data_IF_119713243901
#
_entry.id   IF_119713243901
#
_cell.length_a   1.000
_cell.length_b   1.000
_cell.length_c   1.000
_cell.angle_alpha   90.00
_cell.angle_beta   90.00
_cell.angle_gamma   90.00
#
_symmetry.space_group_name_H-M   'P 1'
#
loop_
_entity.id
_entity.type
_entity.pdbx_description
1 polymer ?
#
# COMPACT_ATOMS: atom_id res chain seq x y z
N UNK A 1 -26.58 18.33 -3.91
CA UNK A 1 -25.59 18.01 -3.31
C UNK A 1 -25.86 17.76 -1.82
N UNK A 2 -25.65 16.56 -0.87
CA UNK A 2 -26.15 16.51 0.25
C UNK A 2 -25.52 17.82 1.51
N UNK A 3 -26.02 18.17 1.70
CA UNK A 3 -25.39 19.28 2.83
C UNK A 3 -25.42 19.22 3.86
N UNK A 4 -24.16 18.81 5.08
CA UNK A 4 -24.07 18.93 6.64
C UNK A 4 -24.04 19.77 7.27
N UNK A 5 -24.84 20.39 8.32
CA UNK A 5 -24.65 21.52 9.58
C UNK A 5 -23.68 21.04 10.03
N UNK A 6 -23.17 21.70 11.23
CA UNK A 6 -21.86 22.02 12.39
C UNK A 6 -22.58 20.91 13.28
N UNK A 7 -24.01 20.74 13.82
CA UNK A 7 -24.19 20.02 14.41
C UNK A 7 -24.43 18.93 14.15
N UNK A 8 -25.41 18.59 12.72
CA UNK A 8 -25.02 17.21 12.68
C UNK A 8 -23.79 16.61 12.24
N UNK A 9 -22.89 17.00 11.92
CA UNK A 9 -21.21 16.61 12.14
C UNK A 9 -20.31 16.28 13.33
N UNK A 10 -21.14 17.28 14.45
CA UNK A 10 -20.24 17.41 15.94
C UNK A 10 -21.36 15.85 16.44
N UNK A 11 -22.83 16.21 16.40
CA UNK A 11 -23.50 15.05 16.55
C UNK A 11 -22.65 13.40 16.26
N UNK A 12 -22.33 13.12 15.09
CA UNK A 12 -21.93 11.90 14.36
C UNK A 12 -20.48 11.79 15.29
N UNK A 13 -19.97 12.85 15.11
CA UNK A 13 -18.42 12.59 15.62
C UNK A 13 -18.40 13.07 17.02
N UNK A 14 -19.11 13.38 17.94
CA UNK A 14 -19.43 13.35 19.57
C UNK A 14 -18.36 14.70 19.65
N UNK A 15 -18.66 15.37 19.13
CA UNK A 15 -17.43 16.96 18.94
C UNK A 15 -18.21 18.63 19.99
N UNK A 16 -17.82 19.13 20.36
CA UNK A 16 -18.08 19.94 20.50
C UNK A 16 -18.11 21.27 19.41
N UNK A 17 -18.85 21.96 19.37
CA UNK A 17 -19.14 22.96 18.01
C UNK A 17 -18.98 24.82 18.95
N UNK A 18 -17.34 25.20 18.68
CA UNK A 18 -17.51 26.74 19.29
C UNK A 18 -17.67 27.60 17.84
N UNK A 19 -18.65 28.05 17.39
CA UNK A 19 -18.98 28.82 16.81
C UNK A 19 -20.72 28.80 16.02
N UNK A 20 -20.94 28.58 14.98
CA UNK A 20 -22.52 28.49 14.44
C UNK A 20 -22.43 27.52 14.01
N UNK A 21 -23.76 26.79 15.11
CA UNK A 21 -24.05 25.19 14.85
C UNK A 21 -24.81 25.31 13.54
N UNK A 22 -25.22 25.98 12.60
CA UNK A 22 -25.96 25.96 11.64
C UNK A 22 -25.29 26.26 10.18
N UNK A 23 -23.69 26.29 10.75
CA UNK A 23 -23.06 26.30 9.53
C UNK A 23 -22.70 25.61 8.65
N UNK A 24 -22.77 25.32 7.09
CA UNK A 24 -23.33 24.13 6.40
C UNK A 24 -21.87 23.84 5.59
N UNK A 25 -22.09 22.81 5.24
CA UNK A 25 -20.83 22.34 4.37
C UNK A 25 -21.21 21.57 3.30
N UNK A 26 -20.88 21.46 2.31
CA UNK A 26 -21.07 20.33 1.13
C UNK A 26 -19.59 19.48 0.47
N UNK A 27 -18.67 20.22 0.93
CA UNK A 27 -17.07 19.71 0.28
C UNK A 27 -16.28 19.45 1.47
N UNK A 28 -15.46 18.89 1.18
CA UNK A 28 -13.95 19.01 1.84
C UNK A 28 -12.72 19.64 1.10
N UNK A 29 -12.21 20.30 2.30
CA UNK A 29 -10.73 20.76 1.95
C UNK A 29 -9.75 20.51 2.26
N UNK A 30 -8.03 20.87 1.83
CA UNK A 30 -6.88 21.15 2.72
C UNK A 30 -7.20 22.27 3.27
N UNK A 31 -6.67 22.96 4.25
CA UNK A 31 -6.93 24.06 5.64
C UNK A 31 -6.20 25.25 4.28
N UNK A 32 -5.10 25.03 3.53
CA UNK A 32 -4.61 25.94 2.82
C UNK A 32 -5.97 26.52 1.90
N UNK A 33 -6.31 25.68 1.38
CA UNK A 33 -7.22 25.76 -0.10
C UNK A 33 -8.75 25.73 0.27
N UNK A 34 -8.93 26.35 1.92
CA UNK A 34 -10.36 26.09 2.40
C UNK A 34 -11.21 27.17 2.05
N UNK A 35 -12.35 27.25 1.66
CA UNK A 35 -13.76 27.71 0.78
C UNK A 35 -15.02 27.73 1.58
N UNK A 36 -15.20 28.96 1.56
CA UNK A 36 -16.89 29.07 1.90
C UNK A 36 -17.77 27.46 1.84
N UNK A 37 -18.04 26.82 2.22
CA UNK A 37 -18.93 25.47 2.56
C UNK A 37 -18.03 24.30 2.03
N UNK A 38 -17.08 24.66 2.78
CA UNK A 38 -15.70 23.67 2.53
C UNK A 38 -15.72 23.01 4.29
N UNK A 39 -15.65 21.48 4.62
CA UNK A 39 -15.12 21.34 5.93
C UNK A 39 -13.40 20.81 6.10
N UNK A 40 -12.79 21.63 6.61
CA UNK A 40 -11.08 21.27 6.85
C UNK A 40 -10.95 20.43 8.10
N UNK A 41 -9.74 20.61 8.61
CA UNK A 41 -9.40 19.34 9.78
C UNK A 41 -7.84 19.98 9.71
N UNK A 42 -7.38 20.46 11.28
CA UNK A 42 -6.20 20.51 11.77
C UNK A 42 -5.42 19.45 12.64
N UNK A 43 -4.65 18.51 12.41
CA UNK A 43 -4.16 17.81 13.00
C UNK A 43 -2.71 17.60 13.52
N UNK A 44 -2.25 18.73 12.58
CA UNK A 44 -0.96 18.49 12.38
C UNK A 44 -0.36 20.36 12.76
N UNK A 45 -0.25 19.93 14.08
CA UNK A 45 0.00 21.31 14.75
C UNK A 45 0.97 22.79 13.97
N UNK A 46 1.48 21.76 12.75
CA UNK A 46 2.96 22.91 11.94
C UNK A 46 1.90 23.80 11.15
N UNK A 47 0.70 23.52 10.73
CA UNK A 47 -0.31 24.20 9.86
C UNK A 47 -1.47 25.43 10.75
N UNK A 48 -1.26 25.11 12.01
CA UNK A 48 -2.08 26.51 12.76
C UNK A 48 -2.15 27.84 11.82
N UNK A 49 -1.20 28.30 11.42
CA UNK A 49 -1.14 29.42 10.90
C UNK A 49 -1.95 29.36 9.49
N UNK A 50 -2.35 28.43 8.92
CA UNK A 50 -3.40 28.58 8.07
C UNK A 50 -4.86 28.28 8.06
N UNK A 51 -4.74 28.04 9.77
CA UNK A 51 -6.45 28.11 10.62
C UNK A 51 -7.00 29.43 10.68
N UNK A 52 -5.93 30.45 10.54
CA UNK A 52 -6.23 31.74 10.56
C UNK A 52 -6.73 32.90 9.42
N UNK A 53 -5.91 32.13 8.39
CA UNK A 53 -6.10 32.55 7.04
C UNK A 53 -7.43 32.08 6.07
N UNK A 54 -7.63 30.81 6.85
CA UNK A 54 -8.48 30.02 5.70
C UNK A 54 -9.72 30.11 5.12
N UNK A 55 -10.62 30.53 4.30
CA UNK A 55 -11.74 30.09 3.72
C UNK A 55 -12.87 29.02 4.21
N UNK A 56 -12.63 27.99 5.03
CA UNK A 56 -12.94 26.97 5.49
C UNK A 56 -14.16 27.37 6.01
N UNK A 57 -15.37 26.98 6.13
CA UNK A 57 -16.95 26.88 7.29
C UNK A 57 -16.61 26.70 8.18
N UNK A 58 -16.19 25.47 8.05
CA UNK A 58 -15.83 24.42 9.50
C UNK A 58 -14.96 23.79 9.63
N UNK A 59 -13.42 24.08 10.34
CA UNK A 59 -12.48 23.36 10.55
C UNK A 59 -12.22 21.89 12.32
N UNK A 60 -12.30 20.66 11.59
CA UNK A 60 -12.32 20.01 12.82
C UNK A 60 -11.09 20.12 13.49
N UNK A 61 -10.85 20.05 14.59
CA UNK A 61 -9.06 20.38 15.72
C UNK A 61 -9.71 19.20 16.63
N UNK A 62 -8.77 18.66 17.38
CA UNK A 62 -8.66 17.94 18.61
C UNK A 62 -8.90 19.30 20.16
N UNK A 63 -10.26 17.99 20.81
CA UNK A 63 -10.70 18.84 21.90
C UNK A 63 -9.73 19.56 22.99
N UNK A 64 -8.51 19.85 22.72
CA UNK A 64 -6.81 19.99 23.46
C UNK A 64 -6.64 21.73 22.67
N UNK A 65 -6.52 21.56 21.79
CA UNK A 65 -6.13 22.90 20.82
C UNK A 65 -7.18 24.17 21.44
N UNK A 66 -5.92 25.02 21.70
CA UNK A 66 -6.40 26.53 22.05
C UNK A 66 -5.66 27.18 21.05
N UNK A 67 -6.81 28.22 20.12
CA UNK A 67 -6.38 29.01 19.18
C UNK A 67 -5.79 30.31 19.76
N UNK A 68 -4.06 30.53 18.94
CA UNK A 68 -3.30 31.21 19.36
C UNK A 68 -4.15 32.65 18.98
N UNK A 69 -4.98 32.74 18.24
CA UNK A 69 -5.76 33.70 17.31
C UNK A 69 -6.85 33.95 17.30
N UNK A 70 -7.85 34.66 17.21
CA UNK A 70 -9.22 34.47 16.59
C UNK A 70 -9.42 34.04 15.44
N UNK A 71 -10.72 33.15 15.67
CA UNK A 71 -10.61 31.88 14.44
C UNK A 71 -11.95 32.53 13.87
N UNK A 72 -12.12 32.40 12.42
CA UNK A 72 -13.30 33.00 11.85
C UNK A 72 -14.43 31.56 11.43
N UNK A 73 -13.94 30.49 11.60
CA UNK A 73 -14.59 29.27 11.26
C UNK A 73 -15.07 28.60 12.30
N UNK A 74 -16.24 28.12 12.32
CA UNK A 74 -16.63 27.15 13.14
C UNK A 74 -15.80 26.31 13.11
N UNK A 75 -15.64 25.98 14.82
CA UNK A 75 -14.87 24.85 14.91
C UNK A 75 -15.26 23.71 15.51
N UNK A 76 -14.95 22.12 15.36
CA UNK A 76 -15.93 21.47 15.82
C UNK A 76 -14.94 20.70 16.23
N UNK A 77 -14.92 20.38 17.51
CA UNK A 77 -13.75 20.55 18.78
C UNK A 77 -13.87 18.62 19.18
N UNK A 78 -13.02 17.77 19.18
CA UNK A 78 -12.99 16.23 19.24
C UNK A 78 -11.96 15.49 19.79
N UNK A 79 -11.64 14.45 20.42
CA UNK A 79 -11.24 13.84 20.95
C UNK A 79 -9.75 13.34 20.44
N UNK A 80 -10.06 13.07 18.84
CA UNK A 80 -8.97 12.50 18.15
C UNK A 80 -9.55 13.24 16.62
N UNK A 81 -9.26 13.94 16.23
CA UNK A 81 -9.11 14.73 14.76
C UNK A 81 -9.13 14.32 13.81
N UNK A 82 -7.71 13.22 14.22
CA UNK A 82 -7.42 12.52 13.32
C UNK A 82 -8.33 11.06 12.47
N UNK A 83 -8.88 10.43 14.01
CA UNK A 83 -9.15 9.77 13.61
C UNK A 83 -10.92 9.81 13.54
N UNK A 84 -11.51 11.12 13.47
CA UNK A 84 -12.38 11.43 12.68
C UNK A 84 -12.81 12.05 11.73
N UNK A 85 -11.51 12.23 11.12
CA UNK A 85 -11.61 12.53 9.52
C UNK A 85 -11.59 11.38 8.83
N UNK A 86 -10.73 10.73 9.25
CA UNK A 86 -11.15 9.04 8.48
C UNK A 86 -12.73 8.31 8.79
N UNK A 87 -13.64 8.44 9.68
CA UNK A 87 -14.69 8.34 10.12
C UNK A 87 -15.46 8.94 8.90
N UNK A 88 -14.97 10.53 8.52
CA UNK A 88 -16.01 11.42 7.92
C UNK A 88 -15.79 10.88 6.45
N UNK A 89 -14.34 10.48 6.01
CA UNK A 89 -14.49 9.44 4.91
C UNK A 89 -15.11 8.71 4.38
N UNK A 90 -14.35 7.03 5.26
CA UNK A 90 -15.57 6.01 5.39
C UNK A 90 -16.64 6.18 4.88
N UNK A 91 -17.72 7.10 5.66
CA UNK A 91 -19.12 7.44 5.66
C UNK A 91 -19.18 7.88 4.00
N UNK A 92 -18.59 8.99 4.10
CA UNK A 92 -18.65 9.64 2.91
C UNK A 92 -18.42 8.43 1.31
N UNK A 93 -17.69 7.18 1.46
CA UNK A 93 -17.09 6.56 0.56
C UNK A 93 -18.13 5.59 0.81
N UNK A 94 -18.67 5.18 1.86
CA UNK A 94 -20.05 3.97 1.98
C UNK A 94 -21.40 4.14 1.36
N UNK A 95 -21.72 5.69 1.32
CA UNK A 95 -22.50 6.77 0.99
C UNK A 95 -22.61 6.15 -0.58
N UNK A 96 -21.27 6.30 -1.34
CA UNK A 96 -21.52 5.98 -2.63
C UNK A 96 -22.62 5.11 -3.53
N UNK A 97 -23.04 5.08 -4.50
CA UNK A 97 -23.66 4.58 -4.86
C UNK A 97 -22.95 3.24 -5.59
N UNK A 98 -23.59 2.07 -4.79
CA UNK A 98 -22.62 0.78 -5.56
C UNK A 98 -23.70 0.14 -6.43
N UNK A 99 -22.87 -0.16 -7.54
CA UNK A 99 -23.14 -1.10 -8.87
C UNK A 99 -23.55 -2.44 -8.36
N UNK A 100 -24.68 -2.78 -9.15
CA UNK A 100 -25.30 -4.14 -8.97
C UNK A 100 -25.85 -4.67 -10.51
N UNK A 101 -25.62 -5.89 -10.47
CA UNK A 101 -26.00 -6.86 -11.39
C UNK A 101 -24.81 -7.18 -12.74
N UNK A 102 -24.59 -8.06 -13.73
CA UNK A 102 -24.17 -8.83 -14.55
C UNK A 102 -24.10 -8.10 -15.92
N UNK A 103 -23.11 -7.36 -16.30
CA UNK A 103 -23.21 -6.60 -17.46
C UNK A 103 -23.45 -7.58 -18.92
N UNK A 104 -24.54 -7.46 -19.46
CA UNK A 104 -24.62 -8.48 -20.85
C UNK A 104 -23.57 -8.42 -22.05
N UNK A 105 -22.40 -7.98 -21.91
CA UNK A 105 -21.19 -8.07 -22.35
C UNK A 105 -19.96 -8.48 -22.06
N UNK A 106 -20.51 -9.14 -20.61
CA UNK A 106 -19.43 -9.60 -19.67
C UNK A 106 -19.78 -11.57 -19.85
N UNK A 107 -18.71 -11.91 -20.22
CA UNK A 107 -18.26 -13.87 -20.56
C UNK A 107 -18.31 -14.20 -19.08
N UNK A 108 -19.30 -14.80 -18.71
CA UNK A 108 -19.68 -15.79 -17.18
C UNK A 108 -19.66 -17.26 -18.04
N UNK A 109 -18.57 -17.74 -17.47
CA UNK A 109 -18.62 -19.21 -17.45
C UNK A 109 -19.88 -20.00 -16.86
N UNK A 110 -21.01 -20.85 -16.92
CA UNK A 110 -22.04 -21.12 -16.90
C UNK A 110 -21.69 -22.63 -15.36
N UNK A 111 -20.65 -22.85 -15.66
CA UNK A 111 -20.23 -23.46 -13.76
C UNK A 111 -19.81 -22.36 -12.89
N UNK A 112 -20.00 -20.79 -13.30
CA UNK A 112 -19.12 -19.98 -12.32
C UNK A 112 -20.00 -19.26 -11.17
N UNK A 113 -19.76 -19.24 -9.70
CA UNK A 113 -20.88 -19.08 -8.90
C UNK A 113 -20.28 -17.69 -8.35
N UNK A 114 -21.62 -16.80 -8.43
CA UNK A 114 -21.45 -15.68 -7.97
C UNK A 114 -22.37 -15.39 -6.81
N UNK A 115 -21.77 -14.64 -5.92
CA UNK A 115 -22.79 -14.32 -4.73
C UNK A 115 -23.79 -13.01 -4.99
N UNK A 116 -24.63 -13.10 -4.21
CA UNK A 116 -26.11 -12.27 -4.13
C UNK A 116 -25.03 -10.62 -4.16
N UNK A 117 -25.52 -9.67 -4.17
CA UNK A 117 -25.73 -8.06 -5.00
C UNK A 117 -24.21 -7.93 -5.12
N UNK A 118 -23.77 -8.75 -6.22
CA UNK A 118 -22.12 -8.46 -6.54
C UNK A 118 -22.92 -7.82 -7.60
N UNK A 119 -21.51 -7.13 -8.67
CA UNK A 119 -21.63 -6.11 -9.22
C UNK A 119 -20.16 -7.09 -10.85
N UNK A 120 -20.56 -7.03 -11.71
CA UNK A 120 -19.81 -7.66 -13.09
C UNK A 120 -19.77 -6.43 -14.18
N UNK A 121 -18.77 -5.99 -14.15
CA UNK A 121 -18.89 -5.15 -15.36
C UNK A 121 -18.62 -5.45 -17.06
N UNK A 122 -18.77 -4.37 -17.65
CA UNK A 122 -18.57 -4.68 -18.92
C UNK A 122 -17.05 -5.54 -19.75
N UNK A 123 -17.05 -6.51 -20.60
CA UNK A 123 -15.96 -7.15 -20.81
C UNK A 123 -15.25 -7.96 -19.94
N UNK A 124 -15.80 -8.13 -18.60
CA UNK A 124 -15.26 -9.21 -17.59
C UNK A 124 -15.52 -10.61 -17.60
N UNK A 125 -14.32 -11.06 -18.34
CA UNK A 125 -14.31 -12.46 -18.73
C UNK A 125 -14.32 -13.59 -17.07
N UNK A 126 -15.16 -14.33 -16.78
CA UNK A 126 -15.56 -15.55 -15.73
C UNK A 126 -15.28 -16.69 -16.34
N UNK A 127 -14.28 -17.38 -15.63
CA UNK A 127 -13.82 -18.94 -16.13
C UNK A 127 -14.71 -19.87 -15.42
N UNK A 128 -14.65 -21.09 -15.31
CA UNK A 128 -15.42 -22.10 -15.49
C UNK A 128 -14.91 -22.51 -14.26
N UNK A 129 -15.31 -22.78 -13.38
CA UNK A 129 -15.06 -23.16 -11.51
C UNK A 129 -14.52 -21.56 -10.81
N UNK A 130 -14.86 -20.93 -11.31
CA UNK A 130 -14.54 -19.38 -10.24
C UNK A 130 -15.49 -19.29 -9.52
N UNK A 131 -14.98 -19.02 -8.17
CA UNK A 131 -16.18 -18.72 -6.93
C UNK A 131 -16.12 -17.12 -6.60
N UNK A 132 -17.26 -16.43 -6.81
CA UNK A 132 -17.29 -15.02 -6.16
C UNK A 132 -18.44 -14.87 -4.69
N UNK A 133 -17.49 -14.35 -3.53
CA UNK A 133 -18.69 -14.26 -2.52
C UNK A 133 -19.61 -12.87 -2.78
N UNK A 134 -20.19 -13.00 -1.85
CA UNK A 134 -21.37 -11.73 -1.97
C UNK A 134 -20.78 -10.58 -2.07
N UNK A 135 -21.75 -9.33 -2.64
CA UNK A 135 -21.37 -7.98 -2.20
C UNK A 135 -19.75 -7.20 -3.20
N UNK A 136 -18.99 -7.89 -3.67
CA UNK A 136 -18.42 -8.45 -4.55
C UNK A 136 -18.74 -7.35 -5.78
N UNK A 137 -17.43 -6.14 -5.97
CA UNK A 137 -17.69 -5.34 -7.26
C UNK A 137 -16.72 -5.72 -7.89
N UNK A 138 -16.47 -6.26 -9.25
CA UNK A 138 -15.91 -6.34 -10.24
C UNK A 138 -15.97 -5.56 -11.46
N UNK A 139 -15.49 -4.56 -11.67
CA UNK A 139 -14.76 -3.74 -12.41
C UNK A 139 -15.24 -4.16 -14.15
N UNK A 140 -14.96 -3.19 -14.70
CA UNK A 140 -14.53 -3.52 -16.55
C UNK A 140 -13.63 -4.25 -16.70
N UNK A 141 -13.46 -4.63 -17.47
CA UNK A 141 -12.22 -5.94 -18.47
C UNK A 141 -11.46 -6.42 -17.31
N UNK A 142 -11.93 -7.05 -16.47
CA UNK A 142 -11.36 -7.97 -15.21
C UNK A 142 -11.30 -9.27 -15.90
N UNK A 143 -9.96 -10.13 -15.68
CA UNK A 143 -10.12 -11.26 -16.24
C UNK A 143 -9.88 -12.29 -14.94
N UNK A 144 -10.68 -12.99 -14.76
CA UNK A 144 -10.38 -14.42 -13.66
C UNK A 144 -10.51 -15.72 -14.17
N UNK A 145 -9.46 -16.55 -13.98
CA UNK A 145 -8.58 -17.72 -14.46
C UNK A 145 -9.75 -19.14 -14.00
N UNK A 146 -9.47 -19.87 -14.78
CA UNK A 146 -10.37 -20.90 -13.83
C UNK A 146 -9.88 -21.85 -12.53
N UNK A 147 -10.87 -21.61 -11.75
CA UNK A 147 -10.64 -22.24 -10.30
C UNK A 147 -10.33 -21.06 -9.51
N UNK A 148 -10.81 -19.87 -9.95
CA UNK A 148 -10.35 -18.77 -8.68
C UNK A 148 -11.21 -18.50 -7.63
N UNK A 149 -10.81 -18.13 -6.90
CA UNK A 149 -12.02 -17.45 -5.51
C UNK A 149 -11.36 -16.17 -5.75
N UNK A 150 -12.76 -15.65 -4.88
CA UNK A 150 -12.56 -14.08 -4.95
C UNK A 150 -13.32 -14.06 -3.45
N UNK A 151 -13.14 -13.72 -1.92
CA UNK A 151 -14.28 -13.26 -1.06
C UNK A 151 -14.87 -12.52 -1.17
N UNK A 152 -15.78 -12.34 -0.23
CA UNK A 152 -17.05 -11.72 -0.06
C UNK A 152 -16.65 -10.47 0.12
N UNK A 153 -17.03 -9.30 -0.41
CA UNK A 153 -16.92 -7.39 -0.37
C UNK A 153 -15.04 -7.31 -0.84
N UNK A 154 -14.85 -8.22 -2.22
CA UNK A 154 -13.82 -7.86 -2.67
C UNK A 154 -13.81 -7.34 -3.96
N UNK A 155 -13.19 -5.57 -3.90
CA UNK A 155 -13.49 -5.02 -4.90
C UNK A 155 -12.54 -5.15 -5.92
N UNK A 156 -12.82 -5.32 -7.32
CA UNK A 156 -11.13 -5.30 -8.33
C UNK A 156 -11.58 -4.42 -9.33
N UNK A 157 -10.60 -3.45 -9.31
CA UNK A 157 -10.94 -2.43 -10.17
C UNK A 157 -10.45 -3.14 -11.50
N UNK A 158 -10.78 -2.08 -12.48
CA UNK A 158 -10.53 -2.58 -13.91
C UNK A 158 -9.40 -2.81 -14.42
N UNK A 159 -9.69 -3.95 -15.58
CA UNK A 159 -8.06 -4.57 -16.17
C UNK A 159 -7.44 -5.06 -15.07
N UNK A 160 -7.76 -5.89 -13.55
CA UNK A 160 -6.92 -6.45 -13.06
C UNK A 160 -6.99 -8.22 -13.77
N UNK A 161 -6.03 -8.99 -13.69
CA UNK A 161 -6.31 -9.98 -14.44
C UNK A 161 -5.48 -11.57 -12.89
N UNK A 162 -6.56 -11.95 -13.05
CA UNK A 162 -6.26 -13.36 -11.78
C UNK A 162 -5.94 -14.36 -12.87
N UNK A 163 -5.38 -15.38 -12.63
CA UNK A 163 -4.50 -16.75 -12.99
C UNK A 163 -5.00 -17.47 -12.46
N UNK A 164 -5.49 -18.97 -13.02
CA UNK A 164 -6.07 -20.19 -12.83
C UNK A 164 -5.31 -20.53 -10.92
N UNK A 165 -6.86 -20.97 -10.54
CA UNK A 165 -6.30 -21.43 -8.99
C UNK A 165 -6.15 -20.58 -8.24
N UNK A 166 -5.71 -19.20 -8.15
CA UNK A 166 -5.30 -18.15 -7.16
C UNK A 166 -6.28 -17.78 -6.50
N UNK A 167 -6.26 -17.42 -5.17
CA UNK A 167 -7.58 -17.28 -4.37
C UNK A 167 -7.00 -15.97 -3.40
N UNK A 168 -7.92 -15.14 -3.41
CA UNK A 168 -8.64 -13.81 -3.36
C UNK A 168 -9.63 -13.71 -2.00
N UNK A 169 -8.91 -13.32 -0.62
CA UNK A 169 -9.68 -13.04 0.42
C UNK A 169 -11.13 -12.01 0.66
N UNK A 170 -11.30 -11.93 1.80
CA UNK A 170 -12.56 -11.00 1.86
C UNK A 170 -12.13 -9.66 2.18
N UNK A 171 -13.03 -8.48 1.83
CA UNK A 171 -12.81 -6.99 1.84
C UNK A 171 -11.40 -6.80 0.85
N UNK A 172 -11.22 -7.04 0.45
CA UNK A 172 -10.00 -6.94 -0.67
C UNK A 172 -9.87 -5.96 -1.73
N UNK A 173 -8.87 -4.89 -1.90
CA UNK A 173 -8.88 -3.77 -3.31
C UNK A 173 -7.56 -4.42 -3.90
N UNK A 174 -8.61 -4.50 -5.18
CA UNK A 174 -7.11 -4.82 -6.42
C UNK A 174 -7.21 -3.76 -7.00
N UNK A 175 -6.18 -2.55 -7.58
CA UNK A 175 -6.49 -1.70 -8.38
C UNK A 175 -6.12 -2.29 -9.78
N UNK A 176 -6.61 -0.81 -10.64
CA UNK A 176 -6.51 -1.36 -11.44
C UNK A 176 -4.87 -1.48 -12.15
N UNK A 177 -5.34 -3.01 -13.30
CA UNK A 177 -4.28 -3.28 -14.13
C UNK A 177 -3.17 -4.02 -13.37
N UNK A 178 -3.54 -4.74 -11.65
CA UNK A 178 -2.96 -5.55 -11.48
C UNK A 178 -3.17 -7.05 -11.99
N UNK A 179 -2.11 -7.48 -11.58
CA UNK A 179 -1.69 -9.03 -12.19
C UNK A 179 -1.11 -9.92 -11.17
N UNK A 180 -2.94 -10.97 -10.49
CA UNK A 180 -2.07 -12.04 -9.63
C UNK A 180 -1.83 -13.35 -10.08
N UNK A 181 -0.73 -13.94 -10.39
CA UNK A 181 -0.31 -15.14 -10.27
C UNK A 181 0.25 -15.53 -11.73
N UNK A 182 0.85 -14.15 -12.77
CA UNK A 182 1.63 -14.67 -13.54
C UNK A 182 3.03 -15.49 -13.10
N UNK A 183 3.59 -16.57 -14.47
CA UNK A 183 4.68 -17.02 -13.88
C UNK A 183 5.71 -16.17 -13.50
N UNK A 184 6.62 -16.54 -12.93
CA UNK A 184 7.61 -15.88 -12.23
C UNK A 184 8.82 -16.36 -12.78
N UNK A 185 9.50 -15.50 -12.43
CA UNK A 185 11.36 -15.63 -13.43
C UNK A 185 11.97 -16.87 -12.76
N UNK A 186 11.25 -17.93 -13.33
CA UNK A 186 12.05 -19.05 -13.32
C UNK A 186 12.72 -19.63 -14.80
N UNK A 187 14.14 -19.41 -14.41
CA UNK A 187 14.77 -20.05 -15.67
C UNK A 187 16.25 -20.53 -15.11
N UNK A 188 16.65 -21.32 -16.20
CA UNK A 188 17.68 -22.37 -15.43
C UNK A 188 19.11 -22.46 -17.26
N UNK A 189 19.79 -22.34 -16.43
CA UNK A 189 21.32 -22.00 -18.05
C UNK A 189 21.32 -23.47 -18.54
N UNK A 190 21.27 -23.97 -19.76
CA UNK A 190 21.15 -24.94 -20.43
C UNK A 190 22.57 -25.21 -20.95
N UNK A 191 22.71 -26.26 -21.80
CA UNK A 191 24.37 -26.77 -22.08
C UNK A 191 24.39 -26.28 -23.31
N UNK A 192 23.80 -25.27 -24.39
CA UNK A 192 23.72 -24.45 -25.72
C UNK A 192 24.15 -23.43 -24.93
N UNK A 193 24.08 -23.10 -23.82
CA UNK A 193 24.67 -21.59 -23.27
C UNK A 193 23.43 -20.40 -23.51
N UNK A 194 21.90 -21.25 -23.54
CA UNK A 194 20.94 -20.64 -23.31
C UNK A 194 20.16 -20.90 -22.15
N UNK A 195 19.00 -20.42 -22.24
CA UNK A 195 17.83 -20.41 -20.40
C UNK A 195 16.44 -21.48 -21.08
N UNK A 196 16.30 -22.40 -20.25
CA UNK A 196 15.16 -23.36 -20.03
C UNK A 196 14.03 -22.76 -19.48
N UNK A 197 13.06 -22.52 -19.38
CA UNK A 197 11.94 -21.80 -19.42
C UNK A 197 11.69 -23.08 -17.72
N UNK A 198 11.44 -22.93 -16.66
CA UNK A 198 11.07 -24.00 -15.42
C UNK A 198 9.31 -23.41 -15.26
N UNK A 199 8.47 -24.31 -15.75
CA UNK A 199 7.32 -24.43 -15.31
C UNK A 199 6.80 -23.91 -13.54
N UNK A 200 5.57 -22.70 -13.95
CA UNK A 200 5.49 -22.96 -12.22
C UNK A 200 3.98 -23.36 -12.21
N UNK A 201 4.05 -24.29 -11.16
CA UNK A 201 2.79 -25.29 -10.98
C UNK A 201 1.87 -24.84 -10.05
N UNK A 202 2.35 -23.42 -8.85
CA UNK A 202 1.56 -23.23 -7.73
C UNK A 202 0.66 -22.37 -8.22
N UNK A 203 0.38 -21.49 -7.05
CA UNK A 203 -0.62 -20.41 -7.20
C UNK A 203 -0.40 -19.26 -6.31
N UNK A 204 -1.22 -18.29 -5.89
CA UNK A 204 -1.24 -16.96 -5.34
C UNK A 204 -2.06 -17.19 -4.39
N UNK A 205 -2.04 -17.19 -2.90
CA UNK A 205 -3.30 -16.90 -1.80
C UNK A 205 -2.72 -15.16 -1.42
N UNK A 206 -4.07 -14.58 -1.42
CA UNK A 206 -4.25 -13.40 -0.51
C UNK A 206 -5.09 -13.39 0.08
N UNK A 207 -5.32 -13.29 1.41
CA UNK A 207 -5.59 -13.53 2.44
C UNK A 207 -6.39 -11.98 2.48
N UNK A 208 -7.34 -12.31 3.49
CA UNK A 208 -8.43 -10.85 4.17
C UNK A 208 -8.32 -9.60 4.45
N UNK A 209 -8.63 -8.54 3.46
CA UNK A 209 -8.43 -7.10 4.19
C UNK A 209 -7.13 -6.53 3.31
N UNK A 210 -6.52 -7.79 2.65
CA UNK A 210 -5.20 -6.61 1.91
C UNK A 210 -5.71 -5.77 0.58
N UNK A 211 -4.88 -4.68 0.46
CA UNK A 211 -4.56 -4.26 -0.29
C UNK A 211 -4.08 -3.61 -1.33
N UNK A 212 -4.10 -3.87 -2.53
CA UNK A 212 -2.99 -4.10 -3.84
C UNK A 212 -3.08 -2.83 -4.60
N UNK A 213 -1.84 -1.91 -5.11
CA UNK A 213 -1.88 -0.72 -5.88
C UNK A 213 -2.28 -1.52 -7.42
N UNK A 214 -2.19 -0.13 -8.24
CA UNK A 214 -2.17 -0.64 -9.78
C UNK A 214 -0.83 -0.91 -10.14
N UNK A 215 -1.37 -1.61 -11.19
CA UNK A 215 -0.23 -2.81 -12.06
C UNK A 215 1.01 -3.35 -11.06
N UNK A 216 0.54 -3.46 -9.76
CA UNK A 216 1.28 -4.37 -8.87
C UNK A 216 1.08 -5.92 -9.13
N UNK A 217 2.40 -6.62 -10.05
CA UNK A 217 2.60 -7.76 -10.16
C UNK A 217 3.12 -9.14 -9.00
N UNK A 218 2.14 -9.62 -8.98
CA UNK A 218 2.39 -10.95 -8.11
C UNK A 218 2.52 -12.40 -8.63
N UNK A 219 3.74 -12.91 -8.75
CA UNK A 219 4.16 -14.11 -9.46
C UNK A 219 3.51 -14.77 -8.62
N UNK A 220 3.01 -16.07 -9.64
CA UNK A 220 2.70 -18.11 -8.85
C UNK A 220 3.90 -18.11 -8.00
N UNK A 221 3.80 -19.16 -7.40
CA UNK A 221 4.69 -20.10 -6.61
C UNK A 221 5.38 -20.88 -7.88
N UNK A 222 6.83 -21.33 -7.56
CA UNK A 222 7.35 -22.46 -8.59
C UNK A 222 6.07 -23.90 -7.84
N UNK A 223 6.27 -23.94 -6.78
CA UNK A 223 5.45 -25.20 -6.15
C UNK A 223 4.88 -24.53 -5.18
N UNK A 224 3.70 -25.10 -4.22
CA UNK A 224 2.88 -24.30 -3.22
C UNK A 224 1.68 -23.06 -3.72
N UNK A 225 2.52 -21.67 -3.24
CA UNK A 225 1.90 -20.99 -3.01
C UNK A 225 3.19 -19.34 -2.59
N UNK A 226 2.52 -18.41 -3.73
CA UNK A 226 3.02 -17.17 -3.07
C UNK A 226 1.87 -16.63 -2.36
N UNK A 227 2.54 -16.22 -1.17
CA UNK A 227 1.03 -15.80 -0.20
C UNK A 227 1.54 -14.57 0.56
N UNK A 228 -0.12 -13.36 0.78
CA UNK A 228 -0.15 -11.94 1.05
C UNK A 228 -0.65 -12.38 2.05
N UNK A 229 -0.53 -12.05 3.45
CA UNK A 229 -0.66 -12.45 4.57
C UNK A 229 -1.90 -10.99 4.86
N UNK A 230 -3.20 -11.62 5.70
CA UNK A 230 -3.97 -10.56 6.04
C UNK A 230 -4.05 -9.38 6.64
N UNK A 231 -4.35 -8.08 6.30
CA UNK A 231 -3.92 -6.62 6.65
C UNK A 231 -2.76 -5.91 5.61
N UNK A 232 -1.78 -6.62 4.85
CA UNK A 232 -1.27 -6.22 3.95
C UNK A 232 -1.41 -5.24 2.94
N UNK A 233 -0.58 -4.00 2.85
CA UNK A 233 -0.94 -3.11 1.55
C UNK A 233 0.10 -3.18 1.19
N UNK A 234 -0.08 -2.85 -0.26
CA UNK A 234 1.30 -3.08 -1.44
C UNK A 234 0.77 -1.87 -2.41
N UNK A 235 1.36 -0.61 -2.18
CA UNK A 235 1.19 0.70 -3.00
C UNK A 235 1.63 0.14 -4.76
N UNK A 236 0.87 0.84 -5.70
CA UNK A 236 1.23 1.25 -7.15
C UNK A 236 2.89 0.73 -7.25
N UNK A 237 3.02 -0.43 -8.18
CA UNK A 237 3.90 -0.66 -9.36
C UNK A 237 5.07 -1.60 -8.43
N UNK A 238 4.56 -2.13 -7.64
CA UNK A 238 5.08 -3.18 -6.83
C UNK A 238 5.44 -4.70 -7.88
N UNK A 239 6.45 -5.24 -7.56
CA UNK A 239 6.60 -7.01 -8.14
C UNK A 239 7.05 -7.90 -6.68
N UNK A 240 6.70 -9.00 -6.43
CA UNK A 240 6.31 -9.93 -5.84
C UNK A 240 7.03 -10.80 -6.24
N UNK A 241 7.80 -11.72 -6.44
CA UNK A 241 8.76 -13.07 -7.05
C UNK A 241 7.66 -14.07 -6.55
N UNK A 242 7.78 -15.30 -7.04
CA UNK A 242 7.36 -16.40 -6.98
C UNK A 242 7.54 -16.77 -5.56
N UNK A 243 6.79 -17.93 -5.16
CA UNK A 243 7.39 -18.23 -3.35
C UNK A 243 7.60 -17.23 -2.25
N UNK A 244 7.07 -16.15 -2.31
CA UNK A 244 7.27 -14.60 -1.39
C UNK A 244 6.12 -15.01 -0.64
N UNK A 245 6.27 -14.77 0.71
CA UNK A 245 5.50 -14.58 2.00
C UNK A 245 5.48 -13.34 2.62
N UNK A 246 5.04 -12.56 2.30
CA UNK A 246 4.41 -11.21 3.25
C UNK A 246 2.95 -11.84 4.85
N UNK A 247 4.07 -11.17 5.92
CA UNK A 247 3.59 -11.26 6.79
C UNK A 247 1.96 -10.31 7.14
N UNK A 248 1.53 -10.45 8.12
CA UNK A 248 0.63 -9.69 8.39
C UNK A 248 0.83 -8.40 8.46
N UNK A 249 -0.30 -7.57 7.85
CA UNK A 249 -0.10 -5.99 8.53
C UNK A 249 1.60 -5.04 8.18
N UNK A 250 1.98 -6.09 7.54
CA UNK A 250 2.75 -5.04 6.71
C UNK A 250 2.47 -4.54 5.30
N UNK A 251 2.85 -3.10 5.43
CA UNK A 251 3.13 -1.84 4.43
C UNK A 251 4.35 -1.89 3.39
N UNK A 252 4.11 -1.67 2.14
CA UNK A 252 4.80 -1.28 1.26
C UNK A 252 4.21 -0.13 0.21
N UNK A 253 5.69 0.57 0.25
CA UNK A 253 5.41 1.41 -0.51
C UNK A 253 5.86 1.35 -2.43
N UNK A 254 5.40 2.58 -3.31
CA UNK A 254 5.47 2.16 -4.63
C UNK A 254 7.29 1.52 -4.66
N UNK A 255 6.73 0.80 -6.28
CA UNK A 255 7.91 0.32 -6.75
C UNK A 255 9.05 -0.42 -5.97
N UNK A 256 8.57 -1.15 -4.71
CA UNK A 256 9.51 -2.22 -3.79
C UNK A 256 9.33 -3.60 -5.12
N UNK A 257 10.39 -4.29 -4.70
CA UNK A 257 10.45 -5.56 -5.44
C UNK A 257 11.49 -6.95 -4.63
N UNK A 258 10.21 -7.68 -4.45
CA UNK A 258 10.70 -8.60 -3.78
C UNK A 258 11.04 -9.77 -4.07
N UNK A 259 12.34 -10.15 -4.58
CA UNK A 259 13.08 -11.47 -5.78
C UNK A 259 12.39 -13.02 -4.95
N UNK A 260 12.16 -14.01 -5.67
CA UNK A 260 12.05 -14.90 -5.40
C UNK A 260 11.73 -15.70 -3.91
N UNK A 261 12.07 -16.83 -3.30
CA UNK A 261 11.82 -17.60 -2.01
C UNK A 261 11.60 -16.32 -0.64
N UNK A 262 11.81 -15.15 -1.05
CA UNK A 262 11.79 -14.73 0.65
C UNK A 262 11.00 -14.29 1.23
N UNK A 263 10.72 -14.43 2.29
CA UNK A 263 10.24 -13.36 3.50
C UNK A 263 10.06 -12.68 4.00
N UNK A 264 8.87 -11.47 4.33
CA UNK A 264 8.86 -10.45 5.24
C UNK A 264 7.83 -10.56 6.28
N UNK A 265 8.71 -10.36 7.15
CA UNK A 265 7.60 -10.43 8.43
C UNK A 265 6.63 -9.77 8.82
N UNK A 266 5.80 -9.87 9.83
CA UNK A 266 4.46 -8.88 10.27
C UNK A 266 4.71 -7.50 10.75
N UNK A 267 3.60 -6.20 10.40
CA UNK A 267 3.74 -5.44 11.12
C UNK A 267 5.21 -4.51 10.03
N UNK A 268 5.99 -4.73 9.23
CA UNK A 268 6.84 -4.41 8.45
C UNK A 268 6.49 -3.26 7.46
N UNK A 269 7.78 -1.87 7.50
CA UNK A 269 7.24 -0.93 6.62
C UNK A 269 8.34 -0.74 6.07
N UNK A 270 7.89 -1.01 4.83
CA UNK A 270 8.99 -1.26 3.45
C UNK A 270 8.62 0.23 2.11
N UNK A 271 9.66 1.26 2.73
CA UNK A 271 9.65 2.33 2.24
C UNK A 271 9.58 2.73 0.31
N UNK A 272 9.76 3.53 -0.56
CA UNK A 272 9.69 3.84 -1.88
C UNK A 272 10.75 3.56 -2.53
N UNK A 273 10.99 2.13 -3.52
CA UNK A 273 11.66 1.34 -4.18
C UNK A 273 12.65 0.93 -3.21
N UNK A 274 12.25 -0.15 -2.48
CA UNK A 274 13.00 -1.08 -1.41
C UNK A 274 13.36 -2.47 -2.44
N UNK A 275 14.22 -2.90 -2.44
CA UNK A 275 14.88 -4.10 -3.39
C UNK A 275 15.46 -4.82 -2.60
N UNK A 276 14.66 -5.98 -2.38
CA UNK A 276 15.08 -7.76 -1.36
C UNK A 276 15.49 -8.55 -2.42
N UNK A 277 16.62 -9.13 -2.00
CA UNK A 277 17.06 -10.55 -3.03
C UNK A 277 16.55 -11.34 -2.54
N UNK A 278 16.71 -12.55 -3.82
CA UNK A 278 16.16 -14.08 -3.32
C UNK A 278 16.61 -14.53 -2.09
N UNK A 279 15.74 -15.17 -1.38
CA UNK A 279 16.47 -16.09 -0.24
C UNK A 279 16.18 -15.47 1.03
N UNK A 280 15.60 -14.04 1.03
CA UNK A 280 15.84 -13.38 2.30
C UNK A 280 14.91 -13.30 3.15
N UNK A 281 15.15 -13.55 4.41
CA UNK A 281 14.76 -13.58 5.77
C UNK A 281 14.62 -12.13 5.96
N UNK A 282 13.55 -11.23 6.15
CA UNK A 282 13.33 -9.75 6.99
C UNK A 282 12.18 -10.45 8.08
N UNK A 283 12.57 -10.21 9.21
CA UNK A 283 11.94 -10.36 10.51
C UNK A 283 11.11 -9.10 10.82
N UNK A 284 10.26 -9.60 11.93
CA UNK A 284 8.87 -9.29 12.18
C UNK A 284 9.02 -7.40 13.04
N UNK A 285 8.01 -6.75 12.71
CA UNK A 285 8.14 -4.99 12.86
C UNK A 285 9.24 -4.29 12.42
N UNK A 286 10.18 -4.84 11.34
CA UNK A 286 11.25 -3.99 10.33
C UNK A 286 10.68 -3.08 9.68
N UNK A 287 11.60 -1.49 9.62
CA UNK A 287 11.54 -0.59 8.43
C UNK A 287 12.37 -0.46 7.70
N UNK A 288 12.34 -0.37 6.77
CA UNK A 288 13.28 -0.22 5.93
C UNK A 288 12.77 1.35 4.89
N UNK A 289 14.09 1.68 4.82
CA UNK A 289 14.08 3.54 4.57
C UNK A 289 14.29 2.91 2.45
N UNK A 290 13.58 3.97 2.43
CA UNK A 290 13.44 4.18 0.93
C UNK A 290 14.95 3.99 -0.18
N UNK A 291 14.90 2.91 -1.16
CA UNK A 291 15.72 2.83 -2.14
C UNK A 291 16.57 1.78 -1.46
N UNK A 292 16.66 1.55 -0.37
CA UNK A 292 17.42 0.40 0.36
C UNK A 292 17.39 -0.91 -0.58
N UNK A 293 18.67 -1.20 -0.51
CA UNK A 293 19.35 -3.17 -0.82
C UNK A 293 19.07 -3.63 0.16
N UNK A 294 18.37 -5.10 0.29
CA UNK A 294 18.12 -6.10 1.19
C UNK A 294 19.12 -7.16 0.67
N UNK A 295 20.00 -7.81 1.22
CA UNK A 295 21.00 -8.89 0.25
C UNK A 295 21.12 -9.69 1.70
N UNK A 296 20.67 -9.69 2.37
CA UNK A 296 20.80 -10.64 3.66
C UNK A 296 19.89 -10.37 4.90
N UNK A 297 19.88 -11.20 5.28
CA UNK A 297 18.74 -11.68 6.82
C UNK A 297 18.40 -10.63 7.26
N UNK A 298 17.71 -10.24 7.79
CA UNK A 298 17.53 -8.98 9.12
C UNK A 298 16.66 -9.61 10.05
N UNK A 299 17.09 -9.55 11.42
CA UNK A 299 16.13 -9.44 12.93
C UNK A 299 15.12 -9.15 12.98
N UNK A 300 14.21 -8.79 13.34
CA UNK A 300 13.36 -8.25 14.12
C UNK A 300 13.35 -7.16 14.43
N UNK A 301 12.72 -6.22 14.50
CA UNK A 301 12.37 -4.29 14.91
C UNK A 301 13.84 -3.58 14.60
N UNK A 302 14.89 -4.18 13.80
CA UNK A 302 15.85 -3.29 12.57
C UNK A 302 15.14 -2.19 12.30
N UNK A 303 15.56 -1.16 12.02
CA UNK A 303 15.45 -0.22 10.90
C UNK A 303 16.98 -0.10 10.08
N UNK A 304 16.84 -0.46 9.15
CA UNK A 304 17.94 -0.12 7.90
C UNK A 304 17.58 0.86 6.69
N UNK A 305 18.60 1.55 6.02
CA UNK A 305 18.75 2.35 5.40
C UNK A 305 19.86 2.55 4.63
N UNK A 306 19.73 2.83 3.28
CA UNK A 306 21.02 3.70 2.62
C UNK A 306 20.40 4.15 0.81
N UNK A 307 21.55 5.17 0.58
CA UNK A 307 21.35 5.95 -0.59
C UNK A 307 20.45 6.99 0.06
N UNK A 308 20.47 7.70 0.58
CA UNK A 308 20.09 9.61 0.84
C UNK A 308 20.96 10.18 -0.38
N UNK A 309 19.89 11.11 -1.13
CA UNK A 309 20.58 11.99 -1.77
C UNK A 309 21.06 12.69 -0.38
N UNK A 310 22.49 13.36 -1.16
CA UNK A 310 23.61 13.85 -0.38
C UNK A 310 23.40 15.41 -1.17
N UNK A 311 23.71 16.59 -1.19
CA UNK A 311 24.28 17.80 -1.97
C UNK A 311 25.19 17.31 -2.85
N UNK A 312 25.33 17.71 -4.02
CA UNK A 312 26.16 16.84 -4.82
C UNK A 312 27.59 17.24 -4.92
N UNK A 313 28.09 18.27 -4.25
CA UNK A 313 29.25 17.98 -4.17
C UNK A 313 30.23 17.24 -2.86
N UNK A 314 28.98 17.38 -1.98
CA UNK A 314 29.73 16.09 -0.79
C UNK A 314 29.09 14.87 -1.05
N UNK A 315 28.15 14.81 -1.98
CA UNK A 315 28.09 12.92 -2.70
C UNK A 315 29.73 12.59 -4.04
N UNK A 316 30.16 13.94 -4.46
CA UNK A 316 31.52 13.04 -5.15
C UNK A 316 32.60 13.29 -4.11
N UNK A 317 32.76 14.10 -3.29
CA UNK A 317 33.64 13.31 -2.10
C UNK A 317 33.35 12.59 -1.39
N UNK A 318 32.44 11.71 -0.76
CA UNK A 318 32.08 10.81 -0.39
C UNK A 318 32.22 10.10 -1.44
N UNK A 319 32.32 9.46 -2.96
CA UNK A 319 32.26 8.68 -3.60
C UNK A 319 33.36 9.07 -3.97
N UNK A 320 34.21 9.61 -3.72
CA UNK A 320 35.72 9.58 -4.23
C UNK A 320 36.80 9.04 -2.80
N UNK A 321 36.16 8.61 -1.99
CA UNK A 321 37.05 8.23 -0.61
C UNK A 321 36.30 6.70 -0.90
N UNK A 322 34.68 6.36 -1.49
CA UNK A 322 34.34 5.16 -1.21
C UNK A 322 35.27 4.13 -2.26
N UNK A 323 35.18 4.59 -3.02
CA UNK A 323 36.37 4.34 -4.44
C UNK A 323 37.98 3.69 -3.78
N UNK A 324 38.41 4.45 -2.85
CA UNK A 324 39.55 4.03 -2.34
C UNK A 324 39.61 3.48 -0.86
N UNK A 325 38.66 3.02 -0.57
CA UNK A 325 38.48 1.93 0.47
C UNK A 325 39.42 1.08 0.98
N UNK A 326 39.46 -0.09 -0.23
CA UNK A 326 40.32 -1.15 -0.22
C UNK A 326 41.97 -0.43 -0.13
N UNK A 327 42.25 0.72 -0.55
CA UNK A 327 43.58 1.05 -0.16
C UNK A 327 43.65 1.85 0.94
N UNK A 328 42.83 2.10 1.66
CA UNK A 328 42.81 2.85 2.70
C UNK A 328 42.69 1.83 3.72
N UNK A 329 41.98 0.94 3.93
CA UNK A 329 42.27 -0.21 4.17
C UNK A 329 43.78 -1.31 4.94
N UNK A 330 44.44 -1.16 3.64
CA UNK A 330 45.78 -1.53 3.08
C UNK A 330 46.63 -0.56 4.33
N UNK A 331 46.42 0.37 3.54
CA UNK A 331 47.37 1.67 4.33
C UNK A 331 47.33 1.46 6.04
N UNK A 332 45.95 1.21 6.49
CA UNK A 332 45.76 1.28 7.91
C UNK A 332 46.25 0.20 8.59
N UNK A 333 46.77 -0.99 7.89
CA UNK A 333 46.70 -1.97 8.23
C UNK A 333 48.42 -1.93 8.21
N UNK A 334 48.73 -1.66 7.52
CA UNK A 334 50.47 -1.42 7.31
C UNK A 334 50.79 -0.33 8.19
N UNK A 335 49.81 0.78 8.76
CA UNK A 335 50.89 1.52 9.63
C UNK A 335 50.55 0.57 11.13
N UNK A 336 49.63 0.06 11.13
CA UNK A 336 49.06 -0.78 12.41
C UNK A 336 50.53 -1.80 12.74
N UNK A 337 50.73 -2.38 11.83
CA UNK A 337 52.12 -3.03 11.72
C UNK A 337 53.30 -2.36 12.31
N UNK A 338 53.60 -1.37 12.00
CA UNK A 338 55.04 -0.38 11.85
C UNK A 338 54.98 0.24 13.31
N UNK A 339 53.57 0.40 13.50
CA UNK A 339 53.76 1.12 15.18
C UNK A 339 53.34 0.13 15.91
N UNK A 340 53.42 -1.54 15.65
CA UNK A 340 53.33 -2.34 16.58
C UNK A 340 54.87 -2.51 16.71
N UNK A 341 55.79 -2.68 15.65
CA UNK A 341 57.07 -3.05 15.42
C UNK A 341 58.14 -1.90 16.17
N UNK A 342 57.70 -0.51 16.18
CA UNK A 342 58.22 0.99 16.87
C UNK A 342 58.19 0.73 18.18
N UNK A 343 57.12 -0.28 19.16
CA UNK A 343 56.35 -0.56 20.44
C UNK A 343 57.29 -1.33 21.14
N UNK A 344 58.39 -2.02 20.01
CA UNK A 344 59.21 -3.44 21.02
C UNK A 344 60.57 -2.85 20.94
#
# INVERSE_FOLDING_TARGET
MMEFTAEMIAGFLGGDIVGDKETKVHTVSSIEEGKAGSLTYLTNPKYETFLYSTGASIVLVNRSFEPSQQVSATLIKVDDAAACVLKLLEMYNAAKPRRSGISKLASVAEKAEVGADCYIGDFTVVEAGVKIGKNCQIYPQVYLGAGVTVGEGTILYPGVKVYEGCRIGRNCILHAGAVVGADGFGFMPNAAGGFDKIPQLGNVVIEDDVEIGANTCIDRAKTDSTVIRRGVKLDNLIQIGHNVQIGENTVSSAQTGIAGTSRVGRNCFLAGQVGIADHVNVGDFVKIGSKSGLDKDVPDGEVRFGYPALPGMQYHRSAAVFKRLPELEKLVHNLEKQLAELKK
#
